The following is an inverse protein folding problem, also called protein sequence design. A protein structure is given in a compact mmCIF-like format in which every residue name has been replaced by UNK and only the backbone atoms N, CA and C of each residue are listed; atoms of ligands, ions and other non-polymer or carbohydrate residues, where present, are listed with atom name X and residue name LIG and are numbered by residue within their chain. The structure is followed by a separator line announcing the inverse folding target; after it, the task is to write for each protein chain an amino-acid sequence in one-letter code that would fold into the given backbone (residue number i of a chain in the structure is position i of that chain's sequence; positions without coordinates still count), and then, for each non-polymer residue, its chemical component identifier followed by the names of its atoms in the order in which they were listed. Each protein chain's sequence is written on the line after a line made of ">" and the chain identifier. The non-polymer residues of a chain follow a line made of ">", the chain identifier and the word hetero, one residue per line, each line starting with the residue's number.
data_IF_070445544324
#
_entry.id   IF_070445544324
#
_cell.length_a   1.000
_cell.length_b   1.000
_cell.length_c   1.000
_cell.angle_alpha   90.00
_cell.angle_beta   90.00
_cell.angle_gamma   90.00
#
_symmetry.space_group_name_H-M   'P 1'
#
loop_
_entity.id
_entity.type
_entity.pdbx_description
1 polymer ?
#
# COMPACT_ATOMS: atom_id res chain seq x y z
N UNK A 1 -7.02 -33.28 -5.67
CA UNK A 1 -7.97 -32.64 -5.48
C UNK A 1 -7.36 -31.85 -3.96
N UNK A 2 -7.12 -31.02 -3.46
CA UNK A 2 -6.12 -30.14 -2.66
C UNK A 2 -7.65 -28.98 -1.85
N UNK A 3 -7.95 -29.22 -0.90
CA UNK A 3 -9.05 -27.84 -0.52
C UNK A 3 -8.19 -26.83 -0.09
N UNK A 4 -8.23 -25.40 -0.74
CA UNK A 4 -8.37 -24.57 -0.17
C UNK A 4 -8.54 -24.34 0.91
N UNK A 5 -8.09 -24.08 2.22
CA UNK A 5 -9.04 -23.31 3.73
C UNK A 5 -8.15 -21.95 3.34
N UNK A 6 -9.21 -21.13 3.10
CA UNK A 6 -9.56 -19.78 3.26
C UNK A 6 -9.70 -19.76 4.75
N UNK A 7 -8.52 -19.18 5.44
CA UNK A 7 -7.96 -18.72 6.79
C UNK A 7 -8.50 -17.15 7.06
N UNK A 8 -9.62 -16.51 6.74
CA UNK A 8 -9.98 -15.23 7.06
C UNK A 8 -11.15 -15.80 7.99
N UNK A 9 -10.89 -16.70 9.19
CA UNK A 9 -12.18 -15.99 10.74
C UNK A 9 -12.45 -15.18 11.26
N UNK A 10 -12.96 -14.15 10.32
CA UNK A 10 -13.85 -13.21 11.19
C UNK A 10 -13.92 -13.86 12.59
N UNK A 11 -13.59 -13.72 13.62
CA UNK A 11 -14.63 -14.34 14.60
C UNK A 11 -14.09 -13.34 15.58
N UNK A 12 -15.05 -12.90 16.74
CA UNK A 12 -15.56 -12.20 17.43
C UNK A 12 -15.11 -10.39 16.97
N UNK A 13 -16.46 -9.68 17.16
CA UNK A 13 -16.79 -8.40 17.83
C UNK A 13 -16.52 -8.64 19.26
N UNK A 14 -15.69 -7.32 20.19
CA UNK A 14 -15.93 -7.92 21.25
C UNK A 14 -17.10 -6.68 21.67
N UNK A 15 -18.40 -7.37 22.15
CA UNK A 15 -19.48 -7.00 22.96
C UNK A 15 -19.23 -7.20 24.33
N UNK A 16 -18.45 -6.13 24.84
CA UNK A 16 -18.35 -5.34 26.26
C UNK A 16 -19.72 -5.03 26.74
N UNK A 17 -20.50 -5.64 27.34
CA UNK A 17 -21.10 -5.97 28.43
C UNK A 17 -22.04 -4.44 28.88
N UNK A 18 -22.92 -4.64 29.67
CA UNK A 18 -23.87 -3.63 30.40
C UNK A 18 -23.01 -2.18 30.43
N UNK A 19 -22.97 -1.47 29.38
CA UNK A 19 -22.13 0.02 29.69
C UNK A 19 -23.70 0.66 31.09
N UNK A 20 -23.21 0.71 32.01
CA UNK A 20 -23.12 1.80 33.21
C UNK A 20 -24.18 2.72 33.04
N UNK A 21 -25.35 3.11 33.53
CA UNK A 21 -26.21 4.30 33.71
C UNK A 21 -25.62 5.78 33.38
N UNK A 22 -24.71 6.26 31.97
CA UNK A 22 -24.14 7.24 32.00
C UNK A 22 -23.95 7.75 30.41
N UNK A 23 -23.87 9.08 30.69
CA UNK A 23 -24.40 9.70 29.11
C UNK A 23 -23.33 9.41 28.10
N UNK A 24 -23.50 8.69 26.99
CA UNK A 24 -22.47 8.27 25.88
C UNK A 24 -22.06 9.56 25.20
N UNK A 25 -20.70 9.63 25.27
CA UNK A 25 -20.08 10.97 24.66
C UNK A 25 -19.05 10.94 23.62
N UNK A 26 -20.10 10.45 22.37
CA UNK A 26 -20.03 10.97 21.22
C UNK A 26 -18.78 11.60 20.18
N UNK A 27 -18.09 12.79 21.27
CA UNK A 27 -17.04 13.08 20.65
C UNK A 27 -15.63 12.49 21.54
N UNK A 28 -15.49 11.71 22.37
CA UNK A 28 -14.97 10.58 23.02
C UNK A 28 -14.35 9.65 22.17
N UNK A 29 -14.78 9.40 21.57
CA UNK A 29 -14.40 8.11 19.79
C UNK A 29 -14.28 9.07 19.03
N UNK A 30 -12.43 8.44 18.37
CA UNK A 30 -11.87 9.28 17.54
C UNK A 30 -12.80 8.86 16.00
N UNK A 31 -13.02 9.20 15.19
CA UNK A 31 -13.31 9.19 14.09
C UNK A 31 -12.42 8.83 13.07
N UNK A 32 -11.37 9.01 13.63
CA UNK A 32 -9.37 8.07 13.02
C UNK A 32 -9.38 7.84 13.80
N UNK A 33 -9.58 6.52 14.41
CA UNK A 33 -8.09 5.56 14.88
C UNK A 33 -7.30 4.88 14.64
N UNK A 34 -6.19 5.81 13.87
CA UNK A 34 -5.41 5.68 13.23
C UNK A 34 -4.04 4.96 13.76
N UNK A 35 -3.56 4.08 13.66
CA UNK A 35 -2.30 3.60 14.41
C UNK A 35 -1.31 5.13 14.42
N UNK A 36 -2.26 5.22 15.44
CA UNK A 36 -1.11 6.68 16.21
C UNK A 36 -0.31 6.16 17.50
N UNK A 37 0.68 6.39 17.37
CA UNK A 37 1.95 6.32 18.39
C UNK A 37 1.16 7.35 19.58
N UNK A 38 1.32 6.50 20.61
CA UNK A 38 1.12 7.07 22.07
C UNK A 38 2.44 8.28 22.15
N UNK A 39 2.02 9.40 21.84
CA UNK A 39 3.12 10.45 22.47
C UNK A 39 3.82 9.75 23.37
N UNK A 40 3.44 9.27 25.11
CA UNK A 40 4.14 9.06 25.83
C UNK A 40 4.31 8.01 25.28
N UNK A 41 4.61 7.10 24.32
CA UNK A 41 5.38 5.35 24.36
C UNK A 41 6.69 6.37 23.02
N UNK A 42 6.47 7.34 22.12
CA UNK A 42 7.20 8.13 21.95
C UNK A 42 8.72 8.66 22.32
N UNK A 43 9.91 8.44 22.77
CA UNK A 43 10.68 9.43 23.31
C UNK A 43 11.49 8.30 24.65
N UNK A 44 12.60 9.27 24.62
CA UNK A 44 12.90 8.25 26.00
C UNK A 44 12.61 9.00 27.36
N UNK A 45 12.26 7.69 27.92
CA UNK A 45 12.00 8.16 28.94
C UNK A 45 12.48 8.53 30.46
N UNK A 46 14.27 8.48 29.98
CA UNK A 46 15.59 9.16 30.54
C UNK A 46 16.39 9.71 30.04
N UNK A 47 17.46 10.68 30.31
CA UNK A 47 18.42 11.16 29.92
C UNK A 47 19.15 10.93 30.33
N UNK A 48 20.84 10.70 29.47
CA UNK A 48 22.08 11.19 30.83
C UNK A 48 22.44 12.41 30.94
N UNK A 49 22.99 12.66 31.98
CA UNK A 49 23.22 13.95 32.82
C UNK A 49 24.54 14.47 31.80
N UNK A 50 24.89 13.76 30.82
CA UNK A 50 26.17 14.25 30.35
C UNK A 50 25.60 14.37 28.91
N UNK A 51 24.28 14.59 28.61
CA UNK A 51 23.46 15.35 27.00
C UNK A 51 23.92 14.07 26.18
N UNK A 52 24.05 12.74 26.90
CA UNK A 52 24.65 11.94 25.20
C UNK A 52 22.81 11.40 25.08
N UNK A 53 22.93 10.78 23.58
CA UNK A 53 21.50 10.85 23.21
C UNK A 53 21.44 9.15 23.10
N UNK A 54 20.33 9.01 24.18
CA UNK A 54 19.41 7.91 24.27
C UNK A 54 18.66 7.10 22.85
N UNK A 55 19.00 6.26 22.09
CA UNK A 55 18.64 5.88 20.43
C UNK A 55 17.40 5.42 20.78
N UNK A 56 16.87 4.39 21.92
CA UNK A 56 15.90 3.61 22.40
C UNK A 56 15.49 2.94 23.87
N UNK A 57 14.32 3.25 24.52
CA UNK A 57 14.14 2.85 25.75
C UNK A 57 13.39 1.80 25.94
N UNK A 58 12.70 1.31 25.48
CA UNK A 58 12.07 0.01 25.16
C UNK A 58 11.98 -0.79 23.94
N UNK A 59 11.87 -2.48 24.60
CA UNK A 59 11.61 -3.19 22.96
C UNK A 59 10.12 -3.24 22.02
N UNK A 60 9.44 -2.19 22.68
CA UNK A 60 8.24 -1.93 22.12
C UNK A 60 8.60 -0.99 21.16
N UNK A 61 9.37 0.15 21.67
CA UNK A 61 9.93 1.18 20.18
C UNK A 61 10.96 0.34 19.08
N UNK A 62 11.74 -0.43 19.82
CA UNK A 62 12.47 -0.93 18.95
C UNK A 62 11.93 -1.83 17.88
N UNK A 63 10.83 -2.85 18.03
CA UNK A 63 10.51 -3.26 17.41
C UNK A 63 9.17 -2.65 16.58
N UNK A 64 8.34 -1.49 16.70
CA UNK A 64 8.19 -0.49 16.05
C UNK A 64 8.69 0.25 15.11
N UNK A 65 10.32 0.09 15.17
CA UNK A 65 10.84 0.93 14.19
C UNK A 65 11.25 0.17 13.11
N UNK A 66 11.79 -1.31 13.77
CA UNK A 66 11.85 -2.47 12.76
C UNK A 66 10.80 -2.17 12.00
N UNK A 67 9.68 -2.72 12.08
CA UNK A 67 8.29 -2.70 11.25
C UNK A 67 8.32 -1.66 10.41
N UNK A 68 8.80 0.09 10.73
CA UNK A 68 8.17 0.71 9.62
C UNK A 68 9.49 0.77 8.99
N UNK A 69 11.03 0.40 9.54
CA UNK A 69 11.53 0.14 8.35
C UNK A 69 11.55 -1.20 7.38
N UNK A 70 10.41 -2.19 7.45
CA UNK A 70 10.23 -3.48 6.71
C UNK A 70 9.38 -3.20 6.21
N UNK A 71 8.35 -1.82 6.35
CA UNK A 71 7.06 -1.51 5.74
C UNK A 71 7.64 -0.84 4.39
N UNK A 72 8.60 0.27 5.19
CA UNK A 72 9.27 1.38 3.99
C UNK A 72 9.88 0.27 2.65
N UNK A 73 10.69 -0.17 2.99
CA UNK A 73 11.34 -1.52 2.22
C UNK A 73 10.53 -1.98 0.88
N UNK A 74 9.15 -2.54 1.58
CA UNK A 74 8.46 -3.54 0.54
C UNK A 74 7.54 -2.12 0.39
N UNK A 75 7.41 -0.73 0.78
CA UNK A 75 6.77 0.17 -0.60
C UNK A 75 7.61 0.21 -1.61
N UNK A 76 8.87 0.81 -1.17
CA UNK A 76 9.62 0.91 -2.81
C UNK A 76 9.91 -0.18 -3.41
N UNK A 77 10.15 -1.41 -2.92
CA UNK A 77 9.76 -2.95 -3.42
C UNK A 77 9.01 -2.87 -4.25
N UNK A 78 7.44 -2.59 -4.05
CA UNK A 78 6.09 -2.62 -5.01
C UNK A 78 6.08 -1.59 -5.82
N UNK A 79 6.88 -0.22 -5.12
CA UNK A 79 6.62 1.12 -6.33
C UNK A 79 7.69 0.44 -7.42
N UNK A 80 9.01 0.05 -7.49
CA UNK A 80 9.67 -0.27 -8.17
C UNK A 80 9.07 -1.55 -9.08
N UNK A 81 8.09 -2.05 -8.81
CA UNK A 81 7.69 -3.48 -9.24
C UNK A 81 6.62 -2.52 -10.30
N UNK A 82 5.88 -1.95 -9.91
CA UNK A 82 5.02 -0.95 -10.69
C UNK A 82 5.50 -0.25 -12.00
N UNK A 83 6.38 0.49 -11.52
CA UNK A 83 7.09 1.16 -12.65
C UNK A 83 7.87 0.44 -13.54
N UNK A 84 8.48 -0.83 -13.02
CA UNK A 84 9.23 -1.53 -14.23
C UNK A 84 7.71 -2.17 -15.17
N UNK A 85 6.91 -2.95 -14.63
CA UNK A 85 5.70 -3.41 -15.60
C UNK A 85 5.09 -2.15 -16.52
N UNK A 86 4.90 -1.05 -15.41
CA UNK A 86 4.53 0.40 -16.46
C UNK A 86 5.45 0.50 -17.63
N UNK A 87 6.96 0.52 -17.72
CA UNK A 87 7.85 0.49 -18.58
C UNK A 87 7.79 -0.76 -19.91
N UNK A 88 7.18 -1.58 -19.14
CA UNK A 88 7.57 -3.13 -19.77
C UNK A 88 5.88 -3.11 -20.97
N UNK A 89 5.07 -2.36 -20.37
CA UNK A 89 3.71 -2.29 -20.70
C UNK A 89 3.47 -1.11 -21.92
N UNK A 90 3.91 0.01 -21.93
CA UNK A 90 4.44 1.12 -22.67
C UNK A 90 5.40 0.72 -24.04
N UNK A 91 6.27 -0.55 -23.68
CA UNK A 91 7.10 -0.57 -24.98
C UNK A 91 5.90 -1.77 -25.78
N UNK A 92 5.17 -2.72 -25.02
CA UNK A 92 4.48 -3.59 -25.64
C UNK A 92 3.15 -2.81 -26.42
N UNK A 93 3.01 -1.89 -25.58
CA UNK A 93 2.15 -1.12 -26.88
C UNK A 93 2.52 -0.60 -28.01
N UNK A 94 3.54 0.14 -27.97
CA UNK A 94 4.58 0.71 -28.74
C UNK A 94 4.64 -0.11 -30.22
N UNK A 95 4.99 -1.57 -29.67
CA UNK A 95 5.03 -2.52 -30.61
C UNK A 95 3.87 -2.62 -31.36
N UNK A 96 3.01 -2.99 -30.53
CA UNK A 96 1.21 -3.26 -31.17
C UNK A 96 0.89 -2.48 -32.08
N UNK A 97 1.33 -0.99 -31.71
CA UNK A 97 1.11 -0.07 -32.78
C UNK A 97 2.07 0.09 -34.34
N UNK A 98 2.92 -0.11 -34.07
CA UNK A 98 4.44 -0.51 -34.99
C UNK A 98 3.85 -1.84 -35.78
N UNK A 99 3.48 -2.69 -35.17
CA UNK A 99 3.23 -3.62 -35.85
C UNK A 99 1.74 -3.67 -36.93
N UNK A 100 0.57 -3.21 -35.90
CA UNK A 100 -0.45 -2.43 -36.26
C UNK A 100 -0.05 -1.92 -37.96
N UNK A 101 0.41 -0.39 -37.95
CA UNK A 101 0.58 0.41 -38.81
C UNK A 101 1.60 -0.69 -39.94
N UNK A 102 2.70 -1.46 -39.85
CA UNK A 102 2.91 -2.30 -40.79
C UNK A 102 2.20 -3.37 -41.44
N UNK A 103 1.45 -4.18 -40.46
CA UNK A 103 -0.02 -4.59 -41.35
C UNK A 103 -0.80 -3.83 -41.96
N UNK A 104 -1.38 -2.97 -42.07
CA UNK A 104 -2.05 -1.91 -42.60
C UNK A 104 -1.49 -1.61 -43.99
N UNK A 105 -0.24 -1.05 -43.73
CA UNK A 105 0.62 -0.72 -44.87
C UNK A 105 0.61 -2.10 -45.81
N UNK A 106 0.87 -2.77 -45.49
CA UNK A 106 0.85 -4.19 -46.43
C UNK A 106 -0.36 -4.81 -47.20
N UNK A 107 -1.47 -3.99 -46.43
CA UNK A 107 -3.38 -4.41 -46.73
C UNK A 107 -3.10 -3.99 -47.89
N UNK A 108 -3.70 -4.44 -49.44
CA UNK A 108 -4.19 -4.43 -50.22
C UNK A 108 -5.27 -3.67 -50.25
N UNK A 109 -5.21 -1.79 -50.85
CA UNK A 109 -6.16 -0.93 -51.12
C UNK A 109 -7.53 -1.85 -51.53
N UNK A 110 -8.67 -1.06 -51.32
CA UNK A 110 -9.64 -1.84 -52.30
C UNK A 110 -10.24 -1.00 -53.73
N UNK A 111 -10.41 -1.43 -54.59
CA UNK A 111 -10.33 -0.95 -55.73
C UNK A 111 -11.99 -0.06 -55.54
N UNK A 112 -11.96 0.71 -56.13
CA UNK A 112 -13.41 0.96 -55.88
C UNK A 112 -14.18 2.66 -55.58
N UNK A 113 -12.85 3.47 -55.90
CA UNK A 113 -13.37 4.98 -55.61
C UNK A 113 -12.44 5.91 -55.91
N UNK A 114 -11.16 5.49 -56.48
CA UNK A 114 -10.27 6.61 -57.31
C UNK A 114 -10.90 7.00 -58.36
N UNK A 115 -11.44 8.43 -58.48
CA UNK A 115 -11.83 9.06 -60.13
C UNK A 115 -10.48 8.54 -60.71
N UNK A 116 -10.54 7.87 -61.96
CA UNK A 116 -9.63 8.32 -63.06
C UNK A 116 -9.97 9.66 -63.87
N UNK A 117 -9.09 10.53 -63.76
CA UNK A 117 -9.30 12.00 -64.72
C UNK A 117 -7.92 11.79 -65.34
#
# INVERSE_FOLDING_TARGET
>A
MGQFRHLCTSDAIPTYGPVSKGRLQHWKEPLYSGPHLNPLEVGPDFSFIDGRTVQVTSTIQLNYKLDQIRLAKKIVELLNHINSIEDLHKKVESQREADAKHIDSLRPKSKGVESIV
#
